data_IF_112846274973
#
_entry.id   IF_112846274973
#
_cell.length_a   1.000
_cell.length_b   1.000
_cell.length_c   1.000
_cell.angle_alpha   90.00
_cell.angle_beta   90.00
_cell.angle_gamma   90.00
#
_symmetry.space_group_name_H-M   'P 1'
#
loop_
_entity.id
_entity.type
_entity.pdbx_description
1 polymer ?
#
# COMPACT_ATOMS: atom_id res chain seq x y z
N UNK A 1 -18.38 -17.64 -11.65
CA UNK A 1 -17.62 -16.97 -11.02
C UNK A 1 -16.35 -16.59 -11.96
N UNK A 2 -16.53 -15.38 -12.50
CA UNK A 2 -15.43 -14.24 -13.29
C UNK A 2 -13.83 -14.47 -13.07
N UNK A 3 -13.58 -14.89 -14.05
CA UNK A 3 -11.91 -15.41 -14.33
C UNK A 3 -10.92 -13.77 -14.05
N UNK A 4 -10.80 -13.41 -12.58
CA UNK A 4 -10.06 -12.60 -12.57
C UNK A 4 -8.89 -12.46 -13.27
N UNK A 5 -9.03 -10.98 -14.27
CA UNK A 5 -7.19 -10.84 -14.70
C UNK A 5 -6.19 -10.99 -13.61
N UNK A 6 -5.38 -11.52 -13.90
CA UNK A 6 -3.69 -12.00 -13.22
C UNK A 6 -3.16 -10.91 -12.65
N UNK A 7 -3.38 -9.28 -12.75
CA UNK A 7 -2.65 -8.24 -11.84
C UNK A 7 -3.83 -8.04 -10.66
N UNK A 8 -5.29 -8.18 -11.25
CA UNK A 8 -6.34 -8.20 -10.04
C UNK A 8 -5.63 -9.15 -9.00
N UNK A 9 -5.60 -10.39 -9.30
CA UNK A 9 -5.20 -11.28 -8.91
C UNK A 9 -3.77 -11.27 -7.59
N UNK A 10 -2.73 -10.51 -8.55
CA UNK A 10 -1.51 -10.40 -6.97
C UNK A 10 -1.52 -8.65 -7.00
N UNK A 11 -2.62 -8.21 -6.90
CA UNK A 11 -3.05 -7.04 -6.55
C UNK A 11 -2.66 -6.65 -5.34
N UNK A 12 -1.49 -6.20 -4.61
CA UNK A 12 -1.30 -5.62 -3.14
C UNK A 12 -1.90 -5.68 -2.28
N UNK A 13 -2.33 -6.35 -1.12
CA UNK A 13 -3.35 -6.43 -0.26
C UNK A 13 -2.95 -5.76 0.88
N UNK A 14 -1.33 -5.34 1.59
CA UNK A 14 -1.02 -4.90 2.22
C UNK A 14 0.37 -4.03 2.18
N UNK A 15 1.40 -3.03 2.55
CA UNK A 15 2.31 -2.58 2.32
C UNK A 15 3.24 -3.21 2.12
N UNK A 16 3.25 -4.19 3.16
CA UNK A 16 4.44 -5.36 2.75
C UNK A 16 4.69 -6.29 1.46
N UNK A 17 3.81 -6.35 0.67
CA UNK A 17 3.46 -6.81 -0.32
C UNK A 17 3.57 -6.01 -1.61
N UNK A 18 4.01 -4.21 -1.27
CA UNK A 18 4.34 -3.90 -2.04
C UNK A 18 5.78 -3.55 -2.65
N UNK A 19 6.45 -4.03 -3.52
CA UNK A 19 7.67 -4.34 -3.57
C UNK A 19 8.59 -2.93 -3.90
N UNK A 20 9.33 -2.33 -3.60
CA UNK A 20 9.63 -0.77 -3.32
C UNK A 20 9.70 -0.58 -2.30
N UNK A 21 10.06 1.05 -2.10
CA UNK A 21 9.58 1.73 -1.55
C UNK A 21 9.41 1.61 0.10
N UNK A 22 10.73 1.25 0.35
CA UNK A 22 10.46 1.29 1.66
C UNK A 22 10.85 1.81 2.87
N UNK A 23 11.55 3.25 2.32
CA UNK A 23 11.40 4.43 3.21
C UNK A 23 9.66 5.17 3.17
N UNK A 24 8.97 5.32 2.26
CA UNK A 24 7.14 5.73 1.98
C UNK A 24 6.56 4.59 3.06
N UNK A 25 6.75 3.08 2.23
CA UNK A 25 6.50 2.42 3.80
C UNK A 25 6.70 2.42 4.72
N UNK A 26 8.04 3.00 5.47
CA UNK A 26 7.70 3.21 7.16
C UNK A 26 7.40 4.28 7.23
N UNK A 27 6.96 5.13 6.61
CA UNK A 27 6.74 6.85 7.04
C UNK A 27 5.11 6.68 7.06
N UNK A 28 3.91 5.95 6.32
CA UNK A 28 3.08 5.42 6.44
C UNK A 28 3.06 4.49 7.17
N UNK A 29 3.36 3.47 8.26
CA UNK A 29 3.08 2.75 8.83
C UNK A 29 2.83 3.74 10.31
N UNK A 30 3.88 4.51 10.22
CA UNK A 30 3.94 5.72 11.50
C UNK A 30 2.82 6.72 11.47
N UNK A 31 1.97 6.73 10.45
CA UNK A 31 0.89 7.48 10.39
C UNK A 31 0.12 7.06 10.42
N UNK A 32 -0.70 5.56 10.06
CA UNK A 32 -1.22 4.32 10.66
C UNK A 32 -1.19 4.12 12.07
N UNK A 33 -0.16 4.08 12.78
CA UNK A 33 0.28 3.71 14.14
C UNK A 33 -0.21 4.96 15.14
N UNK A 34 0.42 6.51 14.38
CA UNK A 34 -0.42 7.83 15.12
C UNK A 34 -1.75 7.73 15.30
N UNK A 35 -2.36 6.92 14.09
CA UNK A 35 -3.79 7.90 13.71
C UNK A 35 -3.83 9.14 13.58
N UNK A 36 -2.47 9.61 12.94
CA UNK A 36 -2.51 11.11 12.40
C UNK A 36 -2.43 10.93 10.65
N UNK A 37 -3.64 10.52 9.65
CA UNK A 37 -2.96 10.33 8.68
C UNK A 37 -3.27 12.11 8.16
N UNK A 38 -1.78 12.44 7.43
CA UNK A 38 -1.53 13.85 7.04
C UNK A 38 -2.37 13.42 5.35
N UNK A 39 -3.03 14.65 4.42
CA UNK A 39 -3.24 14.71 3.02
C UNK A 39 -1.74 14.18 2.29
N UNK A 40 -1.96 13.61 1.74
CA UNK A 40 -1.07 12.69 1.29
C UNK A 40 -1.32 12.93 -0.66
N UNK A 41 -0.30 12.89 -1.45
CA UNK A 41 -0.06 12.72 -2.93
C UNK A 41 0.66 11.85 -3.27
N UNK A 42 -0.24 10.95 -3.77
CA UNK A 42 0.68 9.99 -5.00
C UNK A 42 0.74 10.45 -6.38
N UNK A 43 2.25 10.72 -6.93
CA UNK A 43 2.60 10.86 -7.74
C UNK A 43 3.15 9.65 -8.60
#
# INVERSE_FOLDING_TARGET
MAELFWFEKYRPVSFDEVVDLEEVKVRLREFVRSGNMPHLLFY
#
